data_IF_809500950637
#
_entry.id   IF_809500950637
#
_cell.length_a   1.000
_cell.length_b   1.000
_cell.length_c   1.000
_cell.angle_alpha   90.00
_cell.angle_beta   90.00
_cell.angle_gamma   90.00
#
_symmetry.space_group_name_H-M   'P 1'
#
loop_
_entity.id
_entity.type
_entity.pdbx_description
1 polymer ?
#
# COMPACT_ATOMS: atom_id res chain seq x y z
N UNK A 1 12.80 -7.18 -53.95
CA UNK A 1 13.73 -6.28 -54.57
C UNK A 1 14.25 -5.27 -53.55
N UNK A 2 14.87 -5.04 -52.78
CA UNK A 2 16.01 -3.99 -53.00
C UNK A 2 15.60 -2.80 -52.42
N UNK A 3 15.90 -1.68 -51.82
CA UNK A 3 17.15 -1.51 -51.26
C UNK A 3 17.45 -0.43 -50.15
N UNK A 4 18.07 -0.60 -48.74
CA UNK A 4 19.26 -0.39 -48.44
C UNK A 4 19.39 1.17 -48.49
N UNK A 5 19.91 1.60 -47.35
CA UNK A 5 21.33 2.49 -46.95
C UNK A 5 20.43 4.15 -46.58
N UNK A 6 21.12 4.21 -45.12
CA UNK A 6 22.10 4.99 -45.13
C UNK A 6 21.99 5.44 -43.68
N UNK A 7 23.55 4.93 -42.43
CA UNK A 7 23.59 5.28 -41.48
C UNK A 7 24.10 7.15 -41.19
N UNK A 8 24.12 7.55 -40.81
CA UNK A 8 25.16 9.04 -40.34
C UNK A 8 25.26 9.05 -38.40
N UNK A 9 26.26 8.48 -38.49
CA UNK A 9 27.05 8.43 -37.07
C UNK A 9 27.77 10.12 -37.09
N UNK A 10 27.62 11.00 -36.01
CA UNK A 10 28.15 12.15 -36.13
C UNK A 10 28.57 12.47 -34.50
N UNK A 11 29.89 12.05 -34.74
CA UNK A 11 30.85 12.14 -32.67
C UNK A 11 31.13 13.73 -32.92
N UNK A 12 31.92 14.27 -31.79
CA UNK A 12 32.23 15.35 -31.85
C UNK A 12 31.95 15.26 -30.42
N UNK A 13 32.65 15.27 -29.19
CA UNK A 13 34.20 15.73 -28.51
C UNK A 13 34.49 17.38 -27.77
N UNK A 14 34.61 17.08 -26.47
CA UNK A 14 35.28 17.64 -26.04
C UNK A 14 35.02 19.36 -25.86
N UNK A 15 35.06 19.88 -24.12
CA UNK A 15 36.23 20.19 -23.64
C UNK A 15 36.06 20.67 -22.33
N UNK A 16 36.91 19.95 -21.34
CA UNK A 16 36.95 20.41 -19.78
C UNK A 16 37.78 21.48 -19.64
N UNK A 17 37.39 22.53 -18.98
CA UNK A 17 38.38 23.38 -18.30
C UNK A 17 37.86 23.61 -16.51
N UNK A 18 39.20 23.16 -16.03
CA UNK A 18 39.54 23.40 -15.02
C UNK A 18 40.62 25.29 -14.53
N UNK A 19 39.84 25.33 -12.96
CA UNK A 19 41.38 26.59 -12.74
C UNK A 19 40.08 26.98 -11.32
N UNK A 20 40.72 26.47 -10.13
CA UNK A 20 41.64 26.26 -9.06
C UNK A 20 41.29 27.27 -8.54
N UNK A 21 41.57 27.25 -6.92
CA UNK A 21 42.51 28.01 -6.09
C UNK A 21 41.81 29.27 -5.22
N UNK A 22 42.11 29.60 -4.22
CA UNK A 22 41.99 30.65 -3.02
C UNK A 22 41.61 30.56 -1.61
N UNK A 23 42.80 30.25 -1.33
CA UNK A 23 43.20 30.29 0.64
C UNK A 23 43.38 31.55 1.14
N UNK A 24 42.70 31.56 2.55
CA UNK A 24 43.83 32.24 3.30
C UNK A 24 42.09 32.30 4.44
N UNK A 25 42.64 31.90 5.60
CA UNK A 25 43.65 31.78 7.02
C UNK A 25 43.00 32.65 7.66
N UNK A 26 43.06 32.40 8.94
CA UNK A 26 43.19 32.98 10.38
C UNK A 26 42.19 34.37 11.09
N UNK A 27 41.88 33.43 12.26
CA UNK A 27 42.41 33.32 13.47
C UNK A 27 42.04 34.69 14.06
N UNK A 28 41.24 34.84 15.21
CA UNK A 28 41.63 34.40 17.18
C UNK A 28 40.72 34.63 17.82
N UNK A 29 40.63 34.03 19.12
CA UNK A 29 40.87 33.97 20.55
C UNK A 29 40.36 34.81 21.40
N UNK A 30 39.21 34.73 22.09
CA UNK A 30 39.74 34.87 23.20
C UNK A 30 38.41 34.74 24.27
N UNK A 31 38.50 33.89 25.54
CA UNK A 31 38.86 33.56 26.60
C UNK A 31 38.19 34.94 27.78
N UNK A 32 37.12 34.43 28.88
CA UNK A 32 37.12 34.08 29.87
C UNK A 32 36.03 34.38 30.48
N UNK A 33 35.53 34.17 31.35
CA UNK A 33 35.74 33.33 32.97
C UNK A 33 34.41 33.05 33.79
N UNK A 34 34.41 31.84 34.34
CA UNK A 34 33.93 31.80 35.71
C UNK A 34 33.06 31.92 36.64
N UNK A 35 32.28 31.86 37.26
CA UNK A 35 31.81 31.20 38.16
C UNK A 35 30.48 30.65 38.64
N UNK A 36 30.39 29.26 39.33
CA UNK A 36 30.20 28.69 39.95
C UNK A 36 29.27 29.16 41.21
N UNK A 37 28.91 28.38 42.03
CA UNK A 37 27.86 28.02 43.26
C UNK A 37 26.15 28.27 43.23
N UNK A 38 25.45 27.43 44.23
CA UNK A 38 25.37 26.27 44.74
C UNK A 38 24.23 25.32 44.60
N UNK A 39 24.17 24.18 45.72
CA UNK A 39 23.25 23.15 46.12
C UNK A 39 21.64 23.96 46.82
N UNK A 40 21.17 23.09 46.43
CA UNK A 40 20.43 22.57 46.92
C UNK A 40 19.56 21.00 46.70
N UNK A 41 19.77 20.02 47.36
CA UNK A 41 18.95 19.22 47.44
C UNK A 41 17.57 19.22 47.78
N UNK A 42 16.68 18.38 47.17
CA UNK A 42 15.26 17.89 48.18
C UNK A 42 14.68 16.43 46.98
N UNK A 43 14.41 15.20 47.33
CA UNK A 43 14.45 14.31 47.17
C UNK A 43 13.40 13.94 47.10
N UNK A 44 13.01 12.61 46.30
CA UNK A 44 12.00 11.92 46.35
C UNK A 44 10.47 11.47 45.60
N UNK A 45 10.37 11.21 44.26
CA UNK A 45 9.58 10.23 44.21
C UNK A 45 9.80 8.87 42.94
N UNK A 46 10.28 7.90 42.97
CA UNK A 46 10.30 6.94 42.11
C UNK A 46 9.04 6.39 41.53
N UNK A 47 8.78 7.01 40.15
CA UNK A 47 7.96 6.16 39.05
C UNK A 47 8.84 4.96 38.99
N UNK A 48 8.09 3.95 38.66
CA UNK A 48 9.07 2.87 38.27
C UNK A 48 8.11 2.66 36.88
N UNK A 49 8.99 3.12 35.96
CA UNK A 49 8.06 3.11 34.40
C UNK A 49 9.08 1.67 34.04
N UNK A 50 8.58 0.36 33.82
CA UNK A 50 9.19 -0.87 33.35
C UNK A 50 9.22 -0.17 31.58
N UNK A 51 10.39 0.41 31.52
CA UNK A 51 10.60 0.44 30.29
C UNK A 51 11.55 -0.94 29.70
N UNK A 52 10.96 -2.06 29.03
CA UNK A 52 11.58 -2.97 28.70
C UNK A 52 12.61 -2.48 27.21
N UNK A 53 13.63 -1.87 27.32
CA UNK A 53 14.56 -1.69 26.37
C UNK A 53 15.32 -2.08 26.27
N UNK A 54 14.70 -3.71 25.13
CA UNK A 54 15.48 -4.89 24.57
C UNK A 54 16.94 -3.94 23.86
N UNK A 55 18.17 -4.25 24.46
CA UNK A 55 19.20 -3.44 23.84
C UNK A 55 19.79 -4.10 22.68
N UNK A 56 19.49 -3.31 21.65
CA UNK A 56 19.32 -3.65 20.12
C UNK A 56 21.27 -4.20 20.53
N UNK A 57 21.71 -5.68 19.86
CA UNK A 57 23.10 -5.28 19.98
C UNK A 57 24.18 -4.34 18.85
N UNK A 58 23.51 -3.82 18.40
CA UNK A 58 24.28 -3.04 17.76
C UNK A 58 24.07 -3.66 16.10
N UNK A 59 23.40 -4.33 15.59
CA UNK A 59 22.96 -4.80 14.30
C UNK A 59 22.38 -4.03 13.83
N UNK A 60 23.05 -3.32 12.91
CA UNK A 60 21.95 -2.50 11.29
C UNK A 60 21.31 -3.53 10.58
N UNK A 61 20.23 -3.00 10.15
CA UNK A 61 19.07 -3.63 9.12
C UNK A 61 19.19 -2.89 8.07
N UNK A 62 19.23 -3.70 6.95
CA UNK A 62 18.84 -2.82 5.37
C UNK A 62 17.64 -3.31 4.44
N UNK A 63 16.45 -2.63 4.66
CA UNK A 63 15.07 -3.56 4.39
C UNK A 63 14.75 -2.89 2.94
N UNK A 64 14.88 -3.74 2.11
CA UNK A 64 14.28 -3.03 1.07
C UNK A 64 12.84 -3.35 0.89
N UNK A 65 12.17 -2.09 0.28
CA UNK A 65 10.78 -2.05 0.33
C UNK A 65 10.23 -1.76 -1.69
N UNK A 66 9.52 -2.95 -1.85
CA UNK A 66 8.78 -2.75 -3.03
C UNK A 66 7.66 -2.29 -2.82
N UNK A 67 7.21 -1.70 -3.11
CA UNK A 67 5.82 -0.80 -3.82
C UNK A 67 5.16 -1.11 -4.74
N UNK A 68 4.11 -1.56 -5.22
CA UNK A 68 3.58 -1.29 -6.56
C UNK A 68 3.23 -0.58 -6.82
N UNK A 69 2.55 0.80 -6.43
CA UNK A 69 2.33 2.09 -6.96
C UNK A 69 2.08 2.90 -5.69
N UNK A 70 2.21 4.03 -6.39
CA UNK A 70 1.52 5.19 -5.25
C UNK A 70 0.56 5.97 -5.22
N UNK A 71 -0.23 5.29 -4.55
CA UNK A 71 -1.53 5.82 -4.10
C UNK A 71 -1.68 5.89 -2.27
N UNK A 72 -2.68 6.65 -1.68
CA UNK A 72 -2.97 6.81 -0.30
C UNK A 72 -2.81 5.72 0.52
N UNK A 73 -3.37 4.26 0.37
CA UNK A 73 -3.46 3.35 1.25
C UNK A 73 -2.47 2.82 0.78
N UNK A 74 -0.98 2.27 -0.42
CA UNK A 74 -0.26 2.03 0.07
C UNK A 74 0.46 2.78 0.88
N UNK A 75 0.81 3.84 0.32
CA UNK A 75 1.83 5.06 1.36
C UNK A 75 1.31 4.67 2.79
N UNK A 76 0.01 5.10 3.06
CA UNK A 76 0.04 4.46 4.88
C UNK A 76 0.45 3.02 5.20
N UNK A 77 0.53 1.94 4.54
CA UNK A 77 0.88 0.84 4.72
C UNK A 77 2.93 0.66 4.85
N UNK A 78 2.83 0.98 4.06
CA UNK A 78 4.55 1.74 3.95
C UNK A 78 5.36 2.08 5.50
N UNK A 79 4.31 3.80 5.23
CA UNK A 79 4.53 4.55 6.68
C UNK A 79 4.80 3.60 7.96
N UNK A 80 3.00 2.79 8.04
CA UNK A 80 3.10 2.46 9.04
C UNK A 80 3.91 1.18 9.61
N UNK A 81 4.72 0.51 8.29
CA UNK A 81 5.89 -0.97 8.85
C UNK A 81 7.03 0.35 8.69
N UNK A 82 7.37 1.64 8.22
CA UNK A 82 8.92 1.79 8.71
C UNK A 82 8.62 2.41 10.34
N UNK A 83 7.28 2.96 10.21
CA UNK A 83 7.09 3.19 12.20
C UNK A 83 7.53 2.64 12.45
N UNK A 84 6.82 1.30 12.79
CA UNK A 84 7.29 -0.13 13.74
C UNK A 84 8.53 -0.47 13.74
N UNK A 85 9.30 -0.75 12.69
CA UNK A 85 10.90 -0.77 12.63
C UNK A 85 11.53 0.46 13.44
N UNK A 86 11.37 1.59 12.76
CA UNK A 86 12.10 2.67 13.52
C UNK A 86 12.02 2.52 14.77
N UNK A 87 10.22 2.24 15.54
CA UNK A 87 10.24 2.43 17.21
C UNK A 87 11.06 1.14 17.72
N UNK A 88 10.67 0.02 17.39
CA UNK A 88 11.29 -1.31 17.78
C UNK A 88 12.73 -2.07 17.55
N UNK A 89 13.37 -0.97 16.74
CA UNK A 89 15.02 -1.20 16.54
C UNK A 89 15.90 0.36 16.98
N UNK A 90 14.92 1.45 16.95
CA UNK A 90 15.38 2.73 17.03
C UNK A 90 16.70 3.10 15.32
N UNK A 91 15.81 4.18 15.29
CA UNK A 91 16.28 5.34 14.44
C UNK A 91 17.91 4.98 13.45
N UNK A 92 18.87 4.50 14.32
CA UNK A 92 20.15 4.60 13.86
C UNK A 92 20.78 2.95 13.17
N UNK A 93 18.95 2.03 13.77
CA UNK A 93 19.94 0.41 13.10
C UNK A 93 19.31 -0.16 12.01
N UNK A 94 18.21 0.59 11.57
CA UNK A 94 17.67 0.45 10.56
C UNK A 94 17.61 1.42 9.07
N UNK A 95 17.38 0.84 8.22
CA UNK A 95 17.72 1.82 6.64
C UNK A 95 16.55 1.32 5.90
N UNK A 96 15.75 1.91 4.57
CA UNK A 96 14.48 1.67 4.69
C UNK A 96 15.49 1.75 2.75
N UNK A 97 15.05 1.05 1.76
CA UNK A 97 15.18 1.26 0.47
C UNK A 97 13.35 1.19 -0.41
N UNK A 98 13.31 1.97 -0.11
CA UNK A 98 11.94 2.50 -0.96
C UNK A 98 12.04 2.38 -2.16
N UNK A 99 11.37 1.85 -3.15
CA UNK A 99 11.35 2.10 -4.50
C UNK A 99 9.77 1.68 -4.79
N UNK A 100 9.20 2.68 -5.89
CA UNK A 100 7.86 2.18 -6.64
C UNK A 100 7.81 1.64 -7.85
N UNK A 101 7.43 1.04 -8.07
CA UNK A 101 7.25 -0.11 -9.47
C UNK A 101 6.22 0.64 -10.51
N UNK A 102 5.48 1.73 -9.97
CA UNK A 102 5.01 2.52 -10.77
C UNK A 102 3.85 2.03 -11.80
N UNK A 103 3.05 0.49 -11.03
CA UNK A 103 1.96 -0.18 -11.69
C UNK A 103 2.60 -1.39 -12.30
N UNK A 104 3.91 -1.11 -12.73
CA UNK A 104 4.29 -2.39 -13.72
C UNK A 104 4.86 -3.61 -12.90
N UNK A 105 4.73 -4.78 -13.47
CA UNK A 105 5.34 -5.95 -12.65
C UNK A 105 6.70 -5.97 -13.09
N UNK A 106 6.98 -5.72 -14.65
CA UNK A 106 8.69 -6.14 -15.06
C UNK A 106 9.49 -5.00 -13.84
N UNK A 107 9.04 -3.69 -13.57
CA UNK A 107 9.62 -3.71 -12.11
C UNK A 107 9.91 -3.59 -11.00
N UNK A 108 8.64 -4.30 -10.43
CA UNK A 108 8.49 -5.21 -9.16
C UNK A 108 9.61 -6.02 -8.96
N UNK A 109 9.81 -6.96 -10.57
CA UNK A 109 10.78 -8.32 -10.58
C UNK A 109 12.04 -7.57 -10.48
N UNK A 110 12.50 -6.12 -11.17
CA UNK A 110 13.70 -5.56 -10.83
C UNK A 110 14.09 -5.54 -9.60
N UNK A 111 13.18 -4.33 -9.21
CA UNK A 111 13.28 -4.08 -7.80
C UNK A 111 13.82 -5.30 -6.84
N UNK A 112 12.72 -6.28 -6.85
CA UNK A 112 12.76 -7.23 -5.94
C UNK A 112 14.65 -7.77 -6.02
N UNK A 113 14.03 -8.38 -7.52
CA UNK A 113 15.92 -8.66 -7.82
C UNK A 113 17.37 -8.12 -7.25
N UNK A 114 16.98 -6.66 -7.67
CA UNK A 114 17.97 -5.75 -6.90
C UNK A 114 18.26 -5.92 -5.35
N UNK A 115 17.53 -5.84 -4.54
CA UNK A 115 17.49 -6.39 -3.31
C UNK A 115 17.68 -7.34 -2.75
N UNK A 116 17.82 -8.46 -3.35
CA UNK A 116 18.21 -10.31 -3.38
C UNK A 116 19.74 -10.01 -3.80
N UNK A 117 20.34 -9.14 -5.13
CA UNK A 117 21.81 -8.88 -5.37
C UNK A 117 22.66 -8.38 -4.33
N UNK A 118 22.00 -7.19 -3.29
CA UNK A 118 22.56 -6.65 -2.96
C UNK A 118 22.72 -7.18 -1.21
N UNK A 119 22.04 -8.32 -1.45
CA UNK A 119 21.78 -8.81 0.14
C UNK A 119 20.96 -8.37 1.18
N UNK A 120 19.74 -7.83 0.88
CA UNK A 120 19.38 -7.06 2.17
C UNK A 120 18.81 -7.96 2.86
N UNK A 121 18.71 -7.38 4.43
CA UNK A 121 18.09 -8.36 5.34
C UNK A 121 16.45 -8.87 5.38
N UNK A 122 15.52 -8.08 4.60
CA UNK A 122 14.19 -8.29 4.61
C UNK A 122 13.60 -8.07 3.46
N UNK A 123 12.69 -8.07 2.64
CA UNK A 123 11.82 -7.26 1.56
C UNK A 123 10.61 -7.58 2.46
N UNK A 124 10.05 -5.52 2.20
CA UNK A 124 8.78 -5.38 2.28
C UNK A 124 8.49 -5.62 0.95
N UNK A 125 6.96 -6.05 0.42
CA UNK A 125 6.71 -6.53 -0.86
C UNK A 125 5.08 -5.62 -0.53
N UNK A 126 5.04 -4.47 -0.85
CA UNK A 126 3.82 -3.76 -0.70
C UNK A 126 2.54 -3.84 -1.66
N UNK A 127 1.29 -4.15 -2.11
CA UNK A 127 0.74 -5.20 -2.61
C UNK A 127 0.52 -6.97 -3.63
N UNK A 128 -0.16 -7.32 -4.17
CA UNK A 128 0.17 -8.71 -4.20
C UNK A 128 0.84 -8.38 -5.21
N UNK A 129 0.85 -7.95 -6.89
CA UNK A 129 2.21 -7.99 -7.79
C UNK A 129 3.51 -8.12 -7.09
N UNK A 130 3.84 -6.77 -5.99
CA UNK A 130 5.13 -7.09 -5.47
C UNK A 130 4.86 -7.97 -4.84
N UNK A 131 4.40 -8.66 -3.73
CA UNK A 131 4.86 -9.82 -2.91
C UNK A 131 5.03 -10.85 -4.09
N UNK A 132 4.64 -11.41 -5.12
CA UNK A 132 4.52 -12.35 -5.89
C UNK A 132 6.10 -12.05 -6.78
N UNK A 133 6.86 -11.17 -7.02
CA UNK A 133 8.24 -10.82 -7.52
C UNK A 133 8.96 -10.64 -6.63
N UNK A 134 8.60 -10.51 -5.44
CA UNK A 134 9.60 -10.64 -4.37
C UNK A 134 9.59 -12.33 -3.69
N UNK A 135 8.44 -13.20 -3.62
CA UNK A 135 8.92 -14.13 -3.56
C UNK A 135 9.22 -15.17 -4.31
N UNK A 136 9.46 -14.45 -5.99
CA UNK A 136 9.89 -15.61 -6.84
C UNK A 136 11.16 -15.08 -7.13
N UNK A 137 12.03 -13.67 -6.75
CA UNK A 137 13.23 -13.92 -6.62
C UNK A 137 13.92 -14.05 -5.47
N UNK A 138 13.48 -14.47 -4.76
CA UNK A 138 14.07 -15.41 -3.59
C UNK A 138 13.54 -16.24 -2.52
N UNK A 139 14.36 -17.58 -1.83
CA UNK A 139 13.71 -18.40 -1.19
C UNK A 139 14.01 -18.68 0.34
N UNK A 140 15.56 -17.00 0.36
CA UNK A 140 15.94 -17.31 1.54
C UNK A 140 16.36 -16.12 2.44
N UNK A 141 15.68 -14.70 1.49
CA UNK A 141 15.75 -13.43 2.10
C UNK A 141 14.21 -13.59 2.44
N UNK A 142 13.97 -13.03 3.90
CA UNK A 142 12.37 -12.91 4.47
C UNK A 142 11.74 -12.22 3.60
N UNK A 143 10.72 -12.30 3.50
CA UNK A 143 9.72 -11.23 2.21
C UNK A 143 8.34 -11.31 3.64
N UNK A 144 8.40 -10.54 3.77
CA UNK A 144 6.85 -10.06 4.64
C UNK A 144 6.27 -9.28 3.61
N UNK A 145 4.78 -9.82 3.67
CA UNK A 145 4.08 -8.62 2.44
C UNK A 145 2.59 -7.87 2.99
N UNK A 146 2.36 -6.55 2.74
CA UNK A 146 1.46 -5.94 3.48
C UNK A 146 0.41 -5.67 2.35
N UNK A 147 -0.65 -5.38 2.57
CA UNK A 147 -1.67 -4.91 1.38
C UNK A 147 -1.98 -5.84 0.17
N UNK A 148 -2.13 -6.98 0.74
CA UNK A 148 -2.19 -8.54 0.21
C UNK A 148 -3.41 -8.91 0.26
N UNK A 149 -4.90 -9.12 -0.55
CA UNK A 149 -5.80 -9.27 -0.30
C UNK A 149 -5.92 -10.84 0.25
N UNK A 150 -5.26 -12.00 -0.53
CA UNK A 150 -5.16 -13.49 -0.54
C UNK A 150 -4.05 -13.80 -0.94
N UNK A 151 -3.19 -14.49 0.30
CA UNK A 151 -2.06 -15.23 -0.44
C UNK A 151 -2.39 -16.17 -0.72
N UNK A 152 -3.41 -16.90 -0.36
CA UNK A 152 -3.19 -18.44 -1.20
C UNK A 152 -2.97 -18.57 -2.37
N UNK A 153 -3.89 -17.08 -3.26
CA UNK A 153 -4.37 -16.97 -4.12
C UNK A 153 -3.03 -16.21 -5.26
N UNK A 154 -2.73 -15.16 -3.96
CA UNK A 154 -1.28 -14.67 -4.52
C UNK A 154 0.18 -15.91 -5.23
N UNK A 155 -0.05 -16.68 -4.44
CA UNK A 155 1.19 -17.41 -4.50
C UNK A 155 0.83 -19.23 -5.01
N UNK A 156 -0.54 -19.02 -4.99
CA UNK A 156 -0.60 -20.74 -5.70
C UNK A 156 -0.33 -21.83 -5.01
N UNK A 157 -1.41 -21.33 -3.71
CA UNK A 157 -1.41 -22.24 -2.48
C UNK A 157 -2.45 -23.29 -2.25
N UNK A 158 -2.19 -24.32 -2.63
CA UNK A 158 -3.14 -25.53 -2.17
C UNK A 158 -3.36 -25.43 -0.92
N UNK A 159 -5.03 -25.89 -0.24
CA UNK A 159 -4.86 -26.21 0.78
C UNK A 159 -4.20 -24.94 2.15
N UNK A 160 -5.09 -23.78 1.95
CA UNK A 160 -4.50 -22.77 2.63
C UNK A 160 -4.60 -22.94 4.60
N UNK A 161 -3.84 -22.90 5.25
CA UNK A 161 -3.86 -23.33 6.33
C UNK A 161 -3.83 -22.45 7.30
N UNK A 162 -3.19 -20.53 6.92
CA UNK A 162 -2.75 -19.30 8.03
C UNK A 162 -1.61 -18.99 7.49
N UNK A 163 -0.70 -20.31 7.20
CA UNK A 163 0.81 -19.52 6.89
C UNK A 163 1.48 -19.70 5.37
N UNK A 164 2.17 -19.88 4.73
CA UNK A 164 2.24 -19.99 3.40
C UNK A 164 3.37 -21.28 3.60
N UNK A 165 4.22 -21.18 4.82
CA UNK A 165 5.01 -22.55 4.63
C UNK A 165 6.12 -22.02 4.15
N UNK A 166 6.38 -21.06 3.27
CA UNK A 166 7.90 -20.61 2.91
C UNK A 166 8.47 -19.43 3.39
N UNK A 167 9.54 -18.68 2.85
CA UNK A 167 9.67 -17.70 3.34
C UNK A 167 9.59 -16.40 3.22
N UNK A 168 8.08 -16.49 3.04
CA UNK A 168 7.08 -15.59 3.22
C UNK A 168 6.18 -15.30 4.24
N UNK A 169 5.58 -14.54 4.36
CA UNK A 169 4.52 -14.05 5.38
C UNK A 169 4.03 -12.64 5.08
N UNK A 170 3.63 -12.26 6.28
CA UNK A 170 2.55 -10.71 5.99
C UNK A 170 1.36 -10.77 7.08
N UNK A 171 0.70 -9.10 6.00
CA UNK A 171 -0.66 -8.82 6.60
C UNK A 171 -1.58 -9.17 5.48
N UNK A 172 -2.79 -9.34 5.30
CA UNK A 172 -3.91 -9.15 4.23
C UNK A 172 -4.78 -7.86 4.84
N UNK A 173 -5.11 -7.78 3.42
CA UNK A 173 -6.03 -6.07 3.18
C UNK A 173 -7.89 -6.50 2.92
N UNK A 174 -7.79 -7.80 2.59
CA UNK A 174 -8.94 -8.34 2.44
C UNK A 174 -10.16 -7.82 3.59
N UNK A 175 -11.05 -6.84 2.86
CA UNK A 175 -12.36 -6.36 3.71
C UNK A 175 -13.35 -7.78 4.09
N UNK A 176 -14.13 -7.98 4.47
CA UNK A 176 -15.72 -8.55 4.00
C UNK A 176 -15.94 -8.22 2.96
N UNK A 177 -16.17 -9.23 1.63
CA UNK A 177 -17.16 -8.70 0.56
C UNK A 177 -18.47 -8.54 0.33
N UNK A 178 -18.51 -9.51 1.28
CA UNK A 178 -20.65 -9.74 1.44
C UNK A 178 -21.00 -8.77 2.20
N UNK A 179 -20.45 -8.20 3.05
CA UNK A 179 -21.09 -6.96 3.89
C UNK A 179 -20.71 -5.79 2.69
N UNK A 180 -19.78 -5.38 2.16
CA UNK A 180 -19.23 -4.61 1.34
C UNK A 180 -21.02 -4.71 0.11
N UNK A 181 -21.16 -5.55 -0.38
CA UNK A 181 -22.22 -6.06 -1.23
C UNK A 181 -23.56 -5.72 -0.46
N UNK A 182 -23.69 -5.66 0.97
CA UNK A 182 -24.63 -5.83 2.19
C UNK A 182 -24.74 -4.23 2.06
N UNK A 183 -23.93 -3.62 1.89
CA UNK A 183 -23.68 -2.33 1.91
C UNK A 183 -24.47 -1.37 0.92
N UNK A 184 -23.96 -1.90 -0.46
CA UNK A 184 -24.60 -1.40 -2.20
C UNK A 184 -26.04 -1.76 -1.79
N UNK A 185 -26.37 -2.71 -1.22
CA UNK A 185 -28.00 -3.29 -0.91
C UNK A 185 -28.75 -2.17 0.06
N UNK A 186 -27.89 -2.07 0.83
CA UNK A 186 -28.68 -0.93 2.03
C UNK A 186 -28.87 0.37 1.71
N UNK A 187 -27.23 1.03 0.85
CA UNK A 187 -27.56 2.36 0.05
C UNK A 187 -28.51 2.02 -1.31
N UNK A 188 -28.72 1.39 -2.09
CA UNK A 188 -29.47 1.20 -3.37
C UNK A 188 -30.14 0.34 -3.67
N UNK A 189 -31.70 0.04 -2.61
CA UNK A 189 -32.41 -1.42 -2.58
C UNK A 189 -32.94 -1.36 -3.97
N UNK A 190 -33.15 -0.16 -4.74
CA UNK A 190 -33.50 -0.21 -6.07
C UNK A 190 -33.04 -0.42 -7.56
N UNK A 191 -31.57 -0.80 -7.13
CA UNK A 191 -30.17 -0.86 -8.04
C UNK A 191 -30.41 -2.35 -8.42
N UNK A 192 -30.64 -2.25 -10.02
CA UNK A 192 -31.03 -3.34 -11.01
C UNK A 192 -29.76 -3.88 -11.67
N UNK A 193 -28.72 -3.38 -12.01
CA UNK A 193 -27.68 -3.72 -12.85
C UNK A 193 -26.60 -2.96 -11.84
N UNK A 194 -25.76 -3.90 -11.21
CA UNK A 194 -24.40 -3.22 -10.67
C UNK A 194 -22.88 -3.26 -11.60
N UNK A 195 -22.56 -2.31 -11.90
CA UNK A 195 -21.11 -2.41 -12.81
C UNK A 195 -19.96 -2.80 -11.91
N UNK A 196 -19.24 -3.71 -11.97
CA UNK A 196 -17.85 -4.51 -11.28
C UNK A 196 -16.94 -3.95 -12.05
N UNK A 197 -16.02 -2.90 -11.63
CA UNK A 197 -14.97 -2.30 -12.34
C UNK A 197 -13.70 -2.20 -11.62
N UNK A 198 -12.41 -3.21 -12.30
CA UNK A 198 -11.36 -3.33 -11.64
C UNK A 198 -10.07 -3.26 -13.24
N UNK A 199 -9.07 -3.70 -12.44
CA UNK A 199 -7.97 -4.07 -13.60
C UNK A 199 -8.07 -5.77 -13.51
N UNK A 200 -8.47 -6.13 -14.80
CA UNK A 200 -7.97 -7.52 -14.25
C UNK A 200 -6.81 -8.07 -14.69
N UNK A 201 -5.82 -7.70 -15.07
CA UNK A 201 -4.30 -7.77 -14.68
C UNK A 201 -3.56 -7.61 -13.16
N UNK A 202 -4.58 -7.38 -12.12
CA UNK A 202 -4.26 -7.95 -10.75
C UNK A 202 -5.21 -8.85 -10.45
N UNK A 203 -3.87 -9.79 -9.74
CA UNK A 203 -5.05 -10.68 -9.19
C UNK A 203 -6.00 -10.44 -8.12
N UNK A 204 -5.85 -9.94 -6.98
CA UNK A 204 -6.28 -9.29 -6.07
C UNK A 204 -7.81 -8.80 -6.65
N UNK A 205 -7.69 -8.24 -7.27
CA UNK A 205 -9.05 -7.17 -8.25
C UNK A 205 -10.19 -8.32 -8.78
N UNK A 206 -9.49 -9.70 -9.61
CA UNK A 206 -10.57 -10.63 -9.87
C UNK A 206 -10.46 -11.35 -8.80
N UNK A 207 -9.80 -11.65 -8.08
CA UNK A 207 -10.23 -12.36 -6.72
C UNK A 207 -11.62 -11.76 -6.11
N UNK A 208 -11.66 -10.53 -5.46
CA UNK A 208 -12.87 -9.97 -5.07
C UNK A 208 -13.92 -9.59 -5.68
N UNK A 209 -13.82 -9.17 -7.31
CA UNK A 209 -15.07 -9.02 -8.15
C UNK A 209 -15.73 -10.68 -7.94
N UNK A 210 -14.76 -12.06 -8.06
CA UNK A 210 -15.45 -13.23 -8.26
C UNK A 210 -16.56 -13.35 -6.51
N UNK A 211 -16.13 -13.12 -5.61
CA UNK A 211 -16.57 -13.35 -4.22
C UNK A 211 -17.59 -12.03 -4.38
N UNK A 212 -17.13 -10.75 -5.06
CA UNK A 212 -18.28 -9.73 -4.55
C UNK A 212 -19.70 -10.70 -6.00
N UNK A 213 -19.81 -11.11 -6.72
CA UNK A 213 -20.40 -11.53 -7.77
C UNK A 213 -21.31 -12.62 -6.73
N UNK A 214 -20.46 -13.48 -6.40
CA UNK A 214 -21.20 -14.67 -5.49
C UNK A 214 -22.29 -14.04 -4.68
N UNK A 215 -22.03 -12.97 -3.83
CA UNK A 215 -22.70 -12.42 -3.08
C UNK A 215 -23.97 -11.72 -3.75
N UNK A 216 -23.41 -10.97 -5.03
CA UNK A 216 -25.04 -10.54 -5.81
C UNK A 216 -26.10 -11.32 -6.53
N UNK A 217 -24.95 -12.57 -6.73
CA UNK A 217 -25.83 -14.11 -7.22
C UNK A 217 -26.90 -14.49 -6.18
N UNK A 218 -26.11 -14.19 -5.44
CA UNK A 218 -27.32 -14.96 -3.59
C UNK A 218 -27.97 -14.23 -3.94
N UNK A 219 -28.77 -12.72 -3.94
CA UNK A 219 -29.21 -11.97 -3.98
C UNK A 219 -30.50 -11.28 -5.14
N UNK A 220 -29.56 -12.06 -6.01
CA UNK A 220 -30.47 -12.19 -7.55
C UNK A 220 -30.67 -10.57 -8.02
N UNK A 221 -29.34 -10.09 -8.13
CA UNK A 221 -28.78 -8.82 -8.37
C UNK A 221 -28.34 -9.09 -9.55
N UNK A 222 -28.38 -8.58 -10.85
CA UNK A 222 -27.83 -8.31 -12.10
C UNK A 222 -26.43 -7.37 -12.11
N UNK A 223 -25.08 -7.92 -12.80
CA UNK A 223 -23.89 -7.65 -12.48
C UNK A 223 -23.61 -7.49 -14.05
N UNK A 224 -22.71 -6.56 -14.53
CA UNK A 224 -21.64 -6.86 -15.29
C UNK A 224 -19.98 -6.39 -15.18
N UNK A 225 -19.45 -6.85 -15.41
CA UNK A 225 -17.93 -6.78 -15.25
C UNK A 225 -17.39 -6.31 -16.28
N UNK A 226 -16.65 -4.63 -16.02
CA UNK A 226 -15.96 -3.64 -16.51
C UNK A 226 -14.64 -3.63 -16.41
N UNK A 227 -13.87 -4.10 -17.15
CA UNK A 227 -12.53 -4.28 -17.15
C UNK A 227 -11.53 -3.58 -17.85
N UNK A 228 -10.01 -2.92 -17.41
CA UNK A 228 -8.65 -2.44 -18.31
C UNK A 228 -7.95 -3.60 -17.76
N UNK A 229 -7.01 -3.37 -18.49
CA UNK A 229 -5.63 -4.10 -18.28
C UNK A 229 -4.79 -3.09 -18.04
N UNK A 230 -5.00 -1.86 -18.17
CA UNK A 230 -4.19 -0.60 -17.74
C UNK A 230 -4.39 0.60 -17.71
N UNK A 231 -3.83 1.48 -16.86
CA UNK A 231 -4.51 2.94 -16.94
C UNK A 231 -5.06 3.66 -18.44
N UNK A 232 -4.50 3.25 -19.26
CA UNK A 232 -5.29 3.95 -20.83
C UNK A 232 -6.79 3.80 -20.55
N UNK A 233 -7.16 2.82 -20.66
CA UNK A 233 -8.80 2.73 -20.90
C UNK A 233 -9.51 3.26 -20.06
N UNK A 234 -9.38 3.64 -18.72
CA UNK A 234 -10.18 3.69 -17.26
C UNK A 234 -11.24 4.21 -18.18
N UNK A 235 -10.99 5.54 -18.57
CA UNK A 235 -11.58 6.61 -19.12
C UNK A 235 -13.12 5.95 -20.12
N UNK A 236 -12.46 5.55 -21.14
CA UNK A 236 -13.45 4.57 -21.93
C UNK A 236 -14.23 3.42 -21.28
N UNK A 237 -13.81 2.87 -20.58
CA UNK A 237 -14.54 1.79 -19.71
C UNK A 237 -15.43 2.58 -18.82
N UNK A 238 -15.06 3.49 -17.90
CA UNK A 238 -16.11 4.23 -16.94
C UNK A 238 -16.81 4.66 -17.85
N UNK A 239 -16.77 5.20 -19.19
CA UNK A 239 -18.13 5.99 -20.13
C UNK A 239 -18.88 5.06 -20.25
N UNK A 240 -18.65 3.74 -20.33
CA UNK A 240 -19.54 2.35 -21.22
C UNK A 240 -20.27 2.32 -19.61
N UNK A 241 -19.45 1.85 -18.19
CA UNK A 241 -20.88 1.52 -17.19
C UNK A 241 -21.14 2.61 -16.86
N UNK A 242 -20.92 3.66 -17.04
CA UNK A 242 -21.93 4.90 -16.45
C UNK A 242 -23.22 4.74 -16.62
N UNK A 243 -23.10 4.79 -18.52
CA UNK A 243 -23.66 4.55 -19.34
C UNK A 243 -25.18 3.14 -19.24
N UNK A 244 -24.94 2.24 -18.42
CA UNK A 244 -25.62 0.97 -18.40
C UNK A 244 -25.83 1.11 -17.11
N UNK A 245 -24.92 0.47 -15.84
CA UNK A 245 -25.33 0.81 -14.74
C UNK A 245 -25.96 1.64 -13.46
N UNK A 246 -26.37 1.64 -12.45
CA UNK A 246 -26.95 1.96 -11.58
C UNK A 246 -26.31 2.59 -10.92
N UNK A 247 -25.48 1.65 -10.31
CA UNK A 247 -24.30 1.29 -9.37
C UNK A 247 -22.74 0.92 -9.45
N UNK A 248 -21.83 1.62 -9.56
CA UNK A 248 -20.42 0.96 -9.57
C UNK A 248 -19.65 0.29 -8.49
N UNK A 249 -19.29 -0.64 -8.35
CA UNK A 249 -18.38 -1.37 -7.40
C UNK A 249 -16.82 -1.70 -7.94
N UNK A 250 -15.93 -0.61 -6.95
CA UNK A 250 -14.38 -0.73 -7.51
C UNK A 250 -13.98 -1.40 -5.95
N UNK A 251 -13.00 -2.93 -6.11
CA UNK A 251 -12.76 -3.39 -4.89
C UNK A 251 -11.75 -2.67 -5.06
N UNK A 252 -10.85 -3.26 -3.85
CA UNK A 252 -9.32 -3.05 -3.54
C UNK A 252 -8.51 -3.05 -4.88
N UNK A 253 -8.50 -2.25 -5.74
CA UNK A 253 -7.38 -2.17 -6.95
C UNK A 253 -6.69 -0.96 -6.93
N UNK A 254 -5.28 -1.32 -6.97
CA UNK A 254 -4.07 -0.35 -7.29
C UNK A 254 -4.37 0.69 -8.63
N UNK A 255 -4.93 -0.10 -9.78
CA UNK A 255 -4.29 0.67 -10.76
C UNK A 255 -6.42 2.05 -10.56
N UNK A 256 -7.00 1.48 -10.38
CA UNK A 256 -8.03 2.21 -9.68
C UNK A 256 -8.03 3.31 -9.30
N UNK A 257 -7.34 2.82 -7.75
CA UNK A 257 -6.94 3.86 -6.43
C UNK A 257 -6.00 4.85 -6.99
N UNK A 258 -4.73 4.49 -8.04
CA UNK A 258 -4.09 5.86 -9.00
C UNK A 258 -4.79 6.30 -10.04
N UNK A 259 -6.22 6.44 -10.32
CA UNK A 259 -6.64 6.96 -11.67
C UNK A 259 -8.09 7.51 -10.98
N UNK A 260 -8.41 8.00 -9.33
CA UNK A 260 -9.67 8.04 -8.69
C UNK A 260 -10.31 9.70 -9.45
N UNK A 261 -9.31 10.17 -9.89
CA UNK A 261 -9.54 11.40 -10.74
C UNK A 261 -10.44 11.35 -12.12
N UNK A 262 -9.85 10.71 -12.53
CA UNK A 262 -10.69 10.03 -14.10
C UNK A 262 -11.78 9.39 -13.81
N UNK A 263 -11.97 8.43 -12.92
CA UNK A 263 -13.18 7.73 -13.00
C UNK A 263 -13.97 8.89 -12.10
N UNK A 264 -13.87 10.00 -10.86
CA UNK A 264 -14.77 10.72 -10.37
C UNK A 264 -15.28 11.57 -11.63
N UNK A 265 -14.53 12.14 -12.32
CA UNK A 265 -14.61 12.84 -13.34
C UNK A 265 -15.73 12.66 -14.84
N UNK A 266 -15.79 11.43 -14.57
CA UNK A 266 -17.34 10.67 -15.49
C UNK A 266 -18.29 10.34 -15.08
N UNK A 267 -17.80 9.40 -13.66
CA UNK A 267 -19.47 8.89 -12.67
C UNK A 267 -19.85 10.09 -12.12
N UNK A 268 -19.51 10.52 -11.24
CA UNK A 268 -20.22 11.59 -10.38
C UNK A 268 -20.70 12.72 -11.50
N UNK A 269 -20.86 13.38 -12.55
CA UNK A 269 -21.59 14.18 -13.71
C UNK A 269 -22.72 12.70 -14.19
N UNK A 270 -22.21 11.60 -14.30
CA UNK A 270 -23.44 11.21 -14.80
C UNK A 270 -24.14 11.00 -13.57
N UNK A 271 -24.15 11.40 -12.47
CA UNK A 271 -24.96 10.82 -11.34
C UNK A 271 -24.78 9.30 -11.04
N UNK A 272 -24.11 8.31 -11.16
CA UNK A 272 -24.04 7.08 -10.57
C UNK A 272 -23.03 6.95 -9.78
N UNK A 273 -23.21 6.35 -8.56
CA UNK A 273 -22.62 6.09 -7.20
C UNK A 273 -21.55 4.82 -7.34
N UNK A 274 -20.59 5.24 -6.47
CA UNK A 274 -19.68 3.89 -6.64
C UNK A 274 -19.06 3.54 -4.99
N UNK A 275 -19.70 2.38 -4.56
CA UNK A 275 -19.30 1.35 -3.66
C UNK A 275 -17.69 1.22 -3.57
N UNK A 276 -16.74 1.40 -2.78
CA UNK A 276 -15.39 1.40 -3.15
C UNK A 276 -14.96 0.04 -1.82
N UNK A 277 -14.06 -0.39 -2.56
CA UNK A 277 -13.85 -1.44 -1.85
C UNK A 277 -12.33 -0.62 -0.71
N UNK A 278 -11.88 0.06 -0.52
CA UNK A 278 -11.16 1.07 0.33
C UNK A 278 -11.44 2.47 0.58
N UNK A 279 -11.00 3.44 1.67
CA UNK A 279 -10.91 4.51 2.11
C UNK A 279 -10.50 5.16 1.06
N UNK A 280 -9.44 5.47 0.21
CA UNK A 280 -8.82 6.03 -0.27
C UNK A 280 -9.84 6.43 -2.23
N UNK A 281 -9.91 5.38 -2.35
CA UNK A 281 -11.19 5.43 -3.68
C UNK A 281 -12.05 5.89 -3.14
N UNK A 282 -12.53 5.36 -2.13
CA UNK A 282 -13.92 6.21 -1.31
C UNK A 282 -13.97 7.63 -1.43
N UNK A 283 -12.89 8.05 -0.49
CA UNK A 283 -12.95 9.68 -0.34
C UNK A 283 -12.31 10.99 -1.80
N UNK A 284 -11.65 9.67 -3.03
CA UNK A 284 -11.81 10.67 -3.92
C UNK A 284 -12.92 10.05 -5.41
N UNK A 285 -13.61 9.37 -5.16
CA UNK A 285 -14.68 9.18 -6.13
C UNK A 285 -15.83 8.21 -5.25
N UNK A 286 -15.85 7.62 -4.07
CA UNK A 286 -16.67 6.99 -3.60
C UNK A 286 -17.65 7.77 -2.64
N UNK A 287 -19.10 6.69 -2.79
CA UNK A 287 -20.09 7.58 -1.38
C UNK A 287 -19.77 7.07 -0.36
N UNK A 288 -19.36 5.43 -0.71
CA UNK A 288 -19.62 4.86 0.77
C UNK A 288 -18.37 3.44 0.38
N UNK A 289 -17.53 2.76 1.99
CA UNK A 289 -16.70 2.04 1.87
C UNK A 289 -16.64 1.11 3.45
N UNK A 290 -16.58 -0.02 3.05
CA UNK A 290 -16.21 -0.75 4.40
C UNK A 290 -14.50 -1.13 4.38
N UNK A 291 -13.95 -0.44 5.21
CA UNK A 291 -12.61 0.13 5.22
C UNK A 291 -12.05 -0.82 6.11
N UNK A 292 -10.37 -1.15 6.32
CA UNK A 292 -9.35 -1.26 7.41
C UNK A 292 -8.37 -0.15 7.55
N UNK A 293 -7.69 -0.06 8.29
CA UNK A 293 -6.25 1.03 8.50
C UNK A 293 -5.59 -0.16 8.10
N UNK A 294 -4.63 0.81 6.41
CA UNK A 294 -3.77 0.53 5.66
C UNK A 294 -2.43 0.86 6.58
N UNK A 295 -2.32 1.39 7.48
CA UNK A 295 -1.33 2.10 8.48
C UNK A 295 -1.21 0.88 9.28
N UNK A 296 -2.35 0.47 9.97
CA UNK A 296 -2.49 -0.58 11.51
C UNK A 296 -1.91 -1.77 10.69
N UNK A 297 -2.31 -2.05 9.35
CA UNK A 297 -1.90 -3.49 8.60
C UNK A 297 -0.12 -3.47 8.07
N UNK A 298 0.03 -2.27 7.78
CA UNK A 298 1.61 -2.08 7.58
C UNK A 298 2.02 -2.16 8.84
N UNK A 299 1.79 -1.63 10.22
CA UNK A 299 2.59 -1.63 11.27
C UNK A 299 2.57 -2.80 11.81
N UNK A 300 1.60 -3.86 11.66
CA UNK A 300 1.63 -4.99 12.12
C UNK A 300 2.86 -5.66 11.22
N UNK A 301 2.91 -5.68 9.90
CA UNK A 301 3.86 -5.91 9.03
C UNK A 301 5.37 -5.78 10.01
N UNK A 302 5.52 -4.83 10.16
CA UNK A 302 6.86 -4.03 10.62
C UNK A 302 7.09 -4.70 11.83
N UNK A 303 5.65 -5.03 12.74
CA UNK A 303 6.28 -6.16 14.22
C UNK A 303 6.25 -7.38 13.38
N UNK A 304 6.37 -8.11 12.73
CA UNK A 304 6.26 -9.18 11.99
C UNK A 304 7.60 -9.32 11.52
N UNK A 305 8.30 -8.46 10.74
CA UNK A 305 9.73 -8.38 10.24
C UNK A 305 10.46 -8.03 11.81
N UNK A 306 10.02 -6.76 12.24
CA UNK A 306 11.05 -7.44 13.73
C UNK A 306 11.05 -8.79 14.35
N UNK A 307 10.08 -9.29 14.48
CA UNK A 307 9.87 -10.56 15.31
C UNK A 307 10.98 -11.56 14.49
N UNK A 308 11.05 -11.19 13.22
CA UNK A 308 11.80 -12.32 12.32
C UNK A 308 13.21 -12.30 12.46
N UNK A 309 13.95 -10.32 12.87
CA UNK A 309 15.24 -10.41 12.17
C UNK A 309 15.65 -10.70 13.48
N UNK A 310 14.78 -10.20 14.82
CA UNK A 310 15.33 -10.07 16.13
C UNK A 310 15.20 -11.00 16.94
N UNK A 311 13.68 -11.46 17.15
CA UNK A 311 13.41 -12.78 17.84
C UNK A 311 13.80 -13.91 17.22
N UNK A 312 14.00 -14.24 15.87
CA UNK A 312 14.11 -15.27 15.53
C UNK A 312 12.98 -15.88 14.99
N UNK A 313 12.00 -15.41 14.85
CA UNK A 313 10.70 -16.12 13.97
C UNK A 313 10.92 -16.73 12.93
N UNK A 314 10.72 -17.90 13.39
CA UNK A 314 10.04 -18.84 11.57
C UNK A 314 9.49 -18.47 10.80
N UNK A 315 9.80 -17.80 9.99
CA UNK A 315 8.86 -16.98 8.83
C UNK A 315 7.68 -18.44 8.47
N UNK A 316 8.18 -19.51 8.10
CA UNK A 316 7.42 -20.03 7.03
C UNK A 316 6.40 -20.96 8.33
N UNK A 317 6.29 -20.63 9.34
CA UNK A 317 5.20 -21.04 10.34
C UNK A 317 4.63 -19.85 11.05
N UNK A 318 4.81 -18.90 10.27
CA UNK A 318 4.31 -17.26 11.08
C UNK A 318 2.78 -17.24 10.07
N UNK A 319 1.50 -16.75 10.85
CA UNK A 319 -0.16 -17.03 10.49
C UNK A 319 0.28 -15.81 9.48
N UNK A 320 -0.72 -15.47 8.17
CA UNK A 320 -0.92 -13.74 8.10
C UNK A 320 -1.90 -13.14 9.14
N UNK A 321 -1.35 -12.33 9.02
CA UNK A 321 -2.29 -11.50 10.28
C UNK A 321 -3.49 -10.58 9.35
N UNK A 322 -4.69 -10.54 9.96
CA UNK A 322 -5.52 -9.91 9.16
C UNK A 322 -6.01 -8.12 10.02
N UNK A 323 -6.57 -7.54 9.90
CA UNK A 323 -7.04 -5.96 10.22
C UNK A 323 -8.08 -6.91 11.08
N UNK A 324 -8.22 -6.17 12.39
CA UNK A 324 -8.83 -6.86 13.53
C UNK A 324 -10.43 -5.96 13.49
N UNK A 325 -10.52 -4.51 12.76
CA UNK A 325 -11.12 -3.77 12.54
C UNK A 325 -11.51 -3.18 11.45
N UNK A 326 -12.83 -3.44 11.14
CA UNK A 326 -13.63 -2.23 9.63
C UNK A 326 -14.47 -1.55 10.26
N UNK A 327 -14.38 -0.34 9.10
CA UNK A 327 -15.00 0.77 9.40
C UNK A 327 -16.14 0.91 8.14
N UNK A 328 -17.04 1.31 8.82
CA UNK A 328 -18.30 1.70 7.42
C UNK A 328 -18.01 3.57 7.32
N UNK A 329 -17.37 3.68 6.19
CA UNK A 329 -17.32 5.07 5.82
C UNK A 329 -17.72 5.69 4.73
N UNK A 330 -17.72 7.35 4.52
CA UNK A 330 -19.03 7.56 3.70
C UNK A 330 -17.87 9.22 2.86
N UNK A 331 -18.04 9.12 1.73
CA UNK A 331 -17.78 10.53 1.32
C UNK A 331 -18.82 11.65 1.54
N UNK A 332 -18.66 12.60 2.47
CA UNK A 332 -19.43 13.49 2.66
C UNK A 332 -20.10 14.36 1.68
N UNK A 333 -19.15 14.64 0.96
CA UNK A 333 -19.29 15.44 -0.40
C UNK A 333 -19.42 15.12 -1.67
N UNK A 334 -19.09 14.09 -1.82
CA UNK A 334 -20.03 13.16 -2.83
C UNK A 334 -21.39 12.69 -2.58
N UNK A 335 -21.58 12.22 -1.57
CA UNK A 335 -23.12 12.01 -1.43
C UNK A 335 -23.99 12.98 -1.05
N UNK A 336 -23.73 14.12 -0.79
CA UNK A 336 -23.92 15.84 -0.55
C UNK A 336 -24.34 15.80 -2.22
N UNK A 337 -23.51 15.55 -3.12
CA UNK A 337 -23.71 16.17 -4.36
C UNK A 337 -24.79 15.08 -5.41
N UNK A 338 -24.51 13.73 -5.18
CA UNK A 338 -25.50 12.59 -5.52
C UNK A 338 -26.72 12.76 -4.61
N UNK A 339 -27.28 13.38 -3.49
CA UNK A 339 -28.35 13.95 -3.02
C UNK A 339 -28.48 12.10 -2.44
N UNK A 340 -27.29 11.72 -1.94
CA UNK A 340 -27.54 10.16 -0.83
C UNK A 340 -27.45 10.18 0.95
N UNK A 341 -28.53 9.36 1.17
CA UNK A 341 -28.09 9.91 3.25
C UNK A 341 -27.36 8.32 3.39
N UNK A 342 -26.99 8.90 4.30
CA UNK A 342 -26.25 7.53 4.51
C UNK A 342 -27.17 7.27 6.22
N UNK A 343 -26.96 6.39 6.71
CA UNK A 343 -27.62 5.86 8.36
C UNK A 343 -26.39 6.42 9.19
N UNK A 344 -26.39 6.28 10.78
CA UNK A 344 -25.91 7.02 11.82
C UNK A 344 -24.66 6.24 11.95
N UNK A 345 -24.54 5.25 11.81
CA UNK A 345 -23.16 4.27 11.71
C UNK A 345 -22.51 4.54 11.49
N UNK A 346 -22.51 5.48 10.09
CA UNK A 346 -21.60 5.26 9.00
C UNK A 346 -20.53 6.40 9.24
N UNK A 347 -19.27 6.64 9.17
CA UNK A 347 -18.28 7.70 10.13
C UNK A 347 -17.72 8.51 8.59
N UNK A 348 -18.48 9.99 8.78
CA UNK A 348 -17.53 10.00 7.34
C UNK A 348 -15.69 10.54 7.43
N UNK A 349 -15.44 10.13 6.18
CA UNK A 349 -14.17 10.42 5.68
C UNK A 349 -13.83 11.98 6.42
N UNK A 350 -12.31 11.78 6.76
CA UNK A 350 -11.68 13.04 7.02
C UNK A 350 -11.43 14.12 5.31
N UNK A 351 -12.09 15.43 5.34
CA UNK A 351 -12.01 15.87 3.79
C UNK A 351 -10.45 16.29 4.19
N UNK A 352 -9.34 16.43 3.30
CA UNK A 352 -8.13 16.89 2.97
C UNK A 352 -7.67 18.20 3.40
#
# INVERSE_FOLDING_TARGET
NYKKILSVVMTAAMAASLAACGNSTANTSSTTDAAASDAAQTSDAAATESGAGTSSDGKKYTIGICQQLEHPALDQATQGFEDALTELLGSGNVTFDLQNAQGEQANCATISNGFVANNYDLILANATTALQCAAAATSTIPVIGTSVTDYATALDIDNWTGSTGTNVSGTADLAPIDQQEDMLVELFPDAKNVGILYCSAEPNSAYQATEFEKALDEDSISYKEYTVSDSNDIASVVQSAVSECDVLYIPTDNTMAGNTESINNIALPAGVPIIAGEEGICQACGVATLSISYYDIGYTAGKMAYDVLVNGADISTMDVQYAENVTKEYNADICSQLGITVSDDYTAIAAE
#
